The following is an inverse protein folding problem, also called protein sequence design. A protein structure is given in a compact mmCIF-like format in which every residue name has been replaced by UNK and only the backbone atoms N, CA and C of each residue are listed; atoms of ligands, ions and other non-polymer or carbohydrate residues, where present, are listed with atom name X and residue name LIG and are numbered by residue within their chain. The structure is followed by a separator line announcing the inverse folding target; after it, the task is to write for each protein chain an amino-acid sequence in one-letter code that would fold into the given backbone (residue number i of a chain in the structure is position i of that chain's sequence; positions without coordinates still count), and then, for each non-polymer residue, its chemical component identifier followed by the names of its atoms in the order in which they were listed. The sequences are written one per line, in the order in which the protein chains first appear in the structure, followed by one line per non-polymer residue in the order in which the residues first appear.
data_IF_896065508664
#
_entry.id   IF_896065508664
#
_cell.length_a   1.000
_cell.length_b   1.000
_cell.length_c   1.000
_cell.angle_alpha   90.00
_cell.angle_beta   90.00
_cell.angle_gamma   90.00
#
_symmetry.space_group_name_H-M   'P 1'
#
loop_
_entity.id
_entity.type
_entity.pdbx_description
1 polymer ?
#
# COMPACT_ATOMS: atom_id res chain seq x y z
N UNK A 1 8.68 15.80 -6.73
CA UNK A 1 7.58 15.42 -6.61
C UNK A 1 7.64 14.02 -6.07
N UNK A 2 7.57 13.27 -5.02
CA UNK A 2 7.86 12.17 -4.74
C UNK A 2 5.96 11.24 -4.57
N UNK A 3 6.18 10.52 -5.07
CA UNK A 3 5.01 9.72 -5.47
C UNK A 3 5.61 8.06 -4.44
N UNK A 4 4.95 8.22 -3.38
CA UNK A 4 4.68 6.35 -2.89
C UNK A 4 3.86 5.78 -2.73
N UNK A 5 3.60 4.94 -3.46
CA UNK A 5 2.67 4.02 -3.97
C UNK A 5 2.91 2.81 -2.81
N UNK A 6 1.76 2.65 -1.62
CA UNK A 6 1.57 1.28 -0.68
C UNK A 6 1.14 0.58 -1.57
N UNK A 7 1.68 -0.52 -2.37
CA UNK A 7 1.12 -1.43 -2.99
C UNK A 7 0.97 -3.08 -1.82
N UNK A 8 -0.17 -3.23 -1.41
CA UNK A 8 -0.82 -4.20 -1.28
C UNK A 8 -1.49 -5.60 -1.74
N UNK A 9 -1.52 -4.73 -3.17
CA UNK A 9 -2.28 -5.81 -4.62
C UNK A 9 -3.53 -6.08 -4.12
N UNK A 10 -4.65 -5.29 -3.18
CA UNK A 10 -5.86 -5.22 -2.92
C UNK A 10 -6.48 -3.93 -2.96
N UNK A 11 -7.49 -4.11 -2.77
CA UNK A 11 -8.28 -3.15 -2.01
C UNK A 11 -8.40 -2.75 -1.02
N UNK A 12 -7.16 -2.89 -0.13
CA UNK A 12 -7.48 -3.25 1.43
C UNK A 12 -8.16 -2.93 2.16
N UNK A 13 -8.59 -1.21 2.07
CA UNK A 13 -9.89 -0.71 2.71
C UNK A 13 -11.38 -1.86 2.63
N UNK A 14 -11.56 -2.17 1.62
CA UNK A 14 -12.81 -2.77 1.35
C UNK A 14 -11.84 -4.42 1.81
N UNK A 15 -11.03 -4.45 1.38
CA UNK A 15 -10.69 -6.25 1.97
C UNK A 15 -11.08 -6.35 3.16
N UNK A 16 -10.19 -5.01 4.20
CA UNK A 16 -10.10 -5.12 5.91
C UNK A 16 -11.81 -5.37 6.17
N UNK A 17 -12.98 -5.02 5.43
CA UNK A 17 -14.29 -4.88 5.83
C UNK A 17 -14.87 -6.18 5.66
N UNK A 18 -14.32 -6.69 3.98
CA UNK A 18 -15.02 -7.99 3.74
C UNK A 18 -14.34 -9.42 4.83
N UNK A 19 -13.02 -8.93 5.28
CA UNK A 19 -12.37 -9.75 6.05
C UNK A 19 -13.19 -9.58 7.70
N UNK A 20 -13.18 -8.95 8.28
CA UNK A 20 -13.78 -8.62 9.31
C UNK A 20 -15.57 -8.88 9.60
N UNK A 21 -16.09 -7.99 8.55
CA UNK A 21 -17.30 -8.76 8.99
C UNK A 21 -18.24 -8.93 8.02
N UNK A 22 -17.79 -9.79 6.66
CA UNK A 22 -18.42 -10.65 5.74
C UNK A 22 -17.90 -12.18 5.68
N UNK A 23 -16.98 -12.93 6.88
CA UNK A 23 -15.92 -14.22 6.92
C UNK A 23 -15.55 -14.53 5.77
N UNK A 24 -14.14 -13.19 5.44
CA UNK A 24 -13.38 -13.28 4.79
C UNK A 24 -14.01 -13.83 3.41
N UNK A 25 -15.62 -13.04 2.89
CA UNK A 25 -15.77 -13.64 1.89
C UNK A 25 -15.41 -12.34 0.75
N UNK A 26 -14.01 -12.56 -0.19
CA UNK A 26 -13.28 -11.18 -0.78
C UNK A 26 -14.12 -11.34 -2.15
N UNK A 27 -14.93 -10.13 -2.15
CA UNK A 27 -15.99 -10.04 -3.31
C UNK A 27 -14.96 -8.73 -4.74
N UNK A 28 -14.05 -8.80 -5.47
CA UNK A 28 -14.07 -8.78 -6.52
C UNK A 28 -12.46 -7.56 -5.70
N UNK A 29 -11.93 -7.45 -4.51
CA UNK A 29 -10.95 -6.77 -4.20
C UNK A 29 -9.36 -7.35 -3.93
N UNK A 30 -8.86 -8.38 -4.69
CA UNK A 30 -7.89 -8.44 -5.13
C UNK A 30 -7.82 -8.37 -6.83
N UNK A 31 -6.66 -7.32 -6.95
CA UNK A 31 -6.30 -7.17 -8.08
C UNK A 31 -6.03 -7.50 -8.96
N UNK A 32 -5.10 -8.78 -8.70
CA UNK A 32 -4.43 -9.43 -9.57
C UNK A 32 -3.47 -8.93 -10.67
N UNK A 33 -3.17 -7.52 -10.75
CA UNK A 33 -2.53 -7.05 -11.92
C UNK A 33 -0.93 -7.68 -11.22
N UNK A 34 -0.35 -7.29 -12.35
CA UNK A 34 1.28 -7.58 -12.48
C UNK A 34 1.88 -6.20 -13.06
N UNK A 35 1.26 -4.88 -12.73
CA UNK A 35 1.44 -3.61 -13.09
C UNK A 35 2.44 -3.21 -12.70
N UNK A 36 3.84 -3.14 -13.32
CA UNK A 36 5.09 -1.92 -12.40
C UNK A 36 5.26 -0.61 -12.68
N UNK A 37 4.94 0.00 -11.65
CA UNK A 37 4.62 1.45 -11.36
C UNK A 37 6.29 1.64 -12.02
N UNK A 38 6.98 1.12 -11.34
CA UNK A 38 8.88 1.72 -11.61
C UNK A 38 8.71 2.18 -12.70
N UNK A 39 8.48 1.04 -13.80
CA UNK A 39 8.42 1.25 -15.37
C UNK A 39 7.29 1.87 -15.88
N UNK A 40 6.19 2.15 -15.57
CA UNK A 40 5.19 3.50 -15.81
C UNK A 40 6.11 4.51 -15.52
N UNK A 41 6.51 4.68 -14.65
CA UNK A 41 6.89 6.34 -14.07
C UNK A 41 8.28 6.67 -14.92
N UNK A 42 8.92 5.35 -15.61
CA UNK A 42 10.26 5.74 -16.17
C UNK A 42 9.25 5.84 -17.49
N UNK A 43 8.64 5.19 -18.26
CA UNK A 43 7.82 5.65 -19.67
C UNK A 43 7.32 7.16 -19.35
N UNK A 44 7.03 7.77 -18.22
CA UNK A 44 6.54 9.19 -17.98
C UNK A 44 8.01 10.16 -17.79
N UNK A 45 9.24 9.57 -18.08
CA UNK A 45 10.13 10.64 -18.16
C UNK A 45 10.34 10.99 -16.11
N UNK A 46 9.70 10.32 -15.34
CA UNK A 46 10.09 10.20 -13.89
C UNK A 46 10.91 8.96 -13.59
N UNK A 47 11.83 9.58 -12.44
CA UNK A 47 12.56 8.05 -11.54
C UNK A 47 11.66 7.01 -11.12
N UNK A 48 11.57 5.86 -11.40
CA UNK A 48 10.72 4.61 -10.97
C UNK A 48 11.61 3.87 -10.17
N UNK A 49 11.43 3.34 -8.82
CA UNK A 49 11.84 2.83 -7.85
C UNK A 49 10.80 1.15 -7.27
N UNK A 50 11.32 0.60 -6.93
CA UNK A 50 10.38 -0.62 -6.28
C UNK A 50 11.57 -0.75 -5.11
N UNK A 51 10.78 -0.91 -3.76
CA UNK A 51 10.96 -1.65 -2.83
C UNK A 51 10.07 -2.39 -2.01
N UNK A 52 10.88 -3.56 -1.51
CA UNK A 52 10.49 -4.64 -1.16
C UNK A 52 10.19 -5.10 0.88
N UNK A 53 11.24 -4.12 1.05
CA UNK A 53 11.14 -4.24 2.59
C UNK A 53 11.48 -2.71 3.22
N UNK A 54 11.31 -2.53 4.17
CA UNK A 54 11.83 -1.23 4.98
C UNK A 54 13.22 -1.11 4.87
N UNK A 55 14.63 -1.69 4.72
CA UNK A 55 15.84 -1.05 4.24
C UNK A 55 15.85 -0.44 3.26
N UNK A 56 15.63 -1.76 2.09
CA UNK A 56 15.40 -0.75 0.77
C UNK A 56 14.58 0.55 0.15
N UNK A 57 13.62 0.63 1.25
CA UNK A 57 12.96 1.76 1.38
C UNK A 57 13.57 2.94 1.90
N UNK A 58 14.64 2.43 3.00
CA UNK A 58 15.33 3.89 3.81
C UNK A 58 16.36 4.24 2.28
N UNK A 59 17.02 2.72 1.73
CA UNK A 59 18.17 3.18 0.93
C UNK A 59 17.83 3.92 -0.27
N UNK A 60 16.67 4.08 -0.68
CA UNK A 60 15.78 4.18 -1.42
C UNK A 60 15.64 6.39 -1.17
N UNK A 61 15.09 6.13 0.11
CA UNK A 61 14.94 7.82 0.24
C UNK A 61 15.77 8.47 0.01
N UNK A 62 16.87 7.94 0.63
CA UNK A 62 18.37 8.16 1.66
C UNK A 62 19.62 9.03 0.47
N UNK A 63 19.58 7.67 -0.68
CA UNK A 63 20.66 8.06 -1.55
C UNK A 63 20.44 7.70 -3.16
N UNK A 64 18.86 7.22 -3.60
CA UNK A 64 18.51 7.33 -4.72
C UNK A 64 17.40 7.93 -5.21
N UNK A 65 16.53 9.11 -4.46
CA UNK A 65 15.54 8.88 -4.95
C UNK A 65 16.40 11.02 -5.45
N UNK A 66 16.33 11.32 -6.90
CA UNK A 66 16.65 12.06 -7.04
C UNK A 66 15.88 13.44 -6.22
N UNK A 67 16.82 14.24 -6.46
CA UNK A 67 16.62 15.71 -5.49
C UNK A 67 16.26 16.72 -6.27
N UNK A 68 15.99 16.40 -7.81
CA UNK A 68 15.21 17.10 -8.54
C UNK A 68 14.40 16.41 -9.35
N UNK A 69 13.06 17.23 -10.10
CA UNK A 69 12.22 16.27 -10.71
C UNK A 69 11.14 15.38 -10.12
N UNK A 70 10.40 15.20 -10.73
CA UNK A 70 9.48 13.71 -10.40
C UNK A 70 9.79 12.41 -10.00
N UNK A 71 9.40 11.84 -8.60
CA UNK A 71 9.62 10.20 -8.69
C UNK A 71 8.84 9.24 -7.99
N UNK A 72 8.85 8.09 -8.56
CA UNK A 72 7.88 7.36 -8.08
C UNK A 72 8.49 5.80 -7.22
N UNK A 73 8.34 5.70 -6.24
CA UNK A 73 8.70 4.56 -5.50
C UNK A 73 7.50 3.35 -5.23
N UNK A 74 7.06 2.57 -5.48
CA UNK A 74 6.48 0.82 -5.51
C UNK A 74 6.97 0.50 -3.77
N UNK A 75 6.38 0.75 -3.23
CA UNK A 75 6.43 0.00 -2.16
C UNK A 75 5.68 -1.03 -1.80
N UNK A 76 6.05 -2.27 -1.39
CA UNK A 76 5.20 -3.63 -1.32
C UNK A 76 5.22 -4.10 -0.18
N UNK A 77 3.64 -4.39 0.49
CA UNK A 77 3.21 -4.29 1.56
C UNK A 77 2.65 -5.80 1.67
N UNK A 78 2.28 -6.49 2.55
CA UNK A 78 1.56 -7.33 3.04
C UNK A 78 0.26 -7.44 2.47
N UNK A 79 -0.60 -8.11 2.03
CA UNK A 79 -1.92 -8.10 1.02
C UNK A 79 -2.69 -8.06 2.72
N UNK A 80 -2.86 -8.46 3.34
CA UNK A 80 -3.34 -8.98 4.73
C UNK A 80 -3.32 -7.56 6.34
N UNK A 81 -2.26 -6.70 5.33
CA UNK A 81 -2.38 -5.59 6.70
C UNK A 81 -3.50 -4.45 6.63
N UNK A 82 -3.93 -4.31 7.62
CA UNK A 82 -4.91 -4.26 8.37
C UNK A 82 -4.56 -2.54 8.93
N UNK A 83 -5.73 -1.54 9.08
CA UNK A 83 -5.27 -0.17 9.99
C UNK A 83 -6.12 -0.34 11.32
N UNK A 84 -5.79 -0.83 11.97
CA UNK A 84 -6.00 -0.73 13.56
C UNK A 84 -5.20 0.37 14.29
N UNK A 85 -5.77 0.73 15.22
CA UNK A 85 -6.88 1.07 15.83
C UNK A 85 -8.16 0.76 15.22
N UNK A 86 -9.37 0.23 15.02
CA UNK A 86 -10.39 0.51 14.49
C UNK A 86 -11.98 0.27 15.23
N UNK A 87 -12.52 1.19 15.18
CA UNK A 87 -14.10 1.43 15.89
C UNK A 87 -14.94 0.95 15.01
N UNK A 88 -15.28 -0.80 15.28
CA UNK A 88 -16.26 -1.27 14.25
C UNK A 88 -17.83 -0.44 14.16
N UNK A 89 -18.39 -0.20 13.11
CA UNK A 89 -20.12 0.26 12.80
C UNK A 89 -21.07 0.40 14.47
N UNK A 90 -21.00 1.34 14.89
CA UNK A 90 -22.13 1.14 16.26
C UNK A 90 -21.02 0.83 17.16
N UNK A 91 -20.02 0.94 17.74
CA UNK A 91 -19.52 0.77 18.62
C UNK A 91 -18.98 2.38 19.07
N UNK A 92 -18.65 1.98 20.70
CA UNK A 92 -18.00 3.32 20.74
C UNK A 92 -16.99 3.10 20.87
N UNK A 93 -16.13 4.44 21.36
CA UNK A 93 -14.69 4.10 21.66
C UNK A 93 -13.78 3.26 22.46
N UNK A 94 -14.73 2.57 23.47
CA UNK A 94 -14.11 1.44 24.34
C UNK A 94 -13.95 0.18 23.95
N UNK A 95 -14.75 0.06 22.70
CA UNK A 95 -15.36 -1.52 21.96
C UNK A 95 -13.99 -1.18 20.70
N UNK A 96 -13.45 -0.73 20.95
CA UNK A 96 -12.02 -0.33 19.64
C UNK A 96 -11.34 -1.76 19.56
N UNK A 97 -11.37 -2.38 18.34
CA UNK A 97 -10.26 -3.15 18.06
C UNK A 97 -8.77 -2.85 17.88
N UNK A 98 -7.75 -3.28 18.65
CA UNK A 98 -6.63 -3.20 18.89
C UNK A 98 -5.53 -3.60 18.11
N UNK A 99 -5.58 -5.21 18.58
CA UNK A 99 -4.40 -6.01 17.51
C UNK A 99 -5.44 -7.46 17.04
#
# INVERSE_FOLDING_TARGET
ITVIIINNGVLGMVRQWQKMFYSCRYSHTTLERQTDFAAVARAFGAAGFCATNLEELQTILDHSAPKDGPCVIDCRIDMDENVLPMIPPGCSVREMILK
#
